data_IF_412970129175
#
_entry.id   IF_412970129175
#
_cell.length_a   1.000
_cell.length_b   1.000
_cell.length_c   1.000
_cell.angle_alpha   90.00
_cell.angle_beta   90.00
_cell.angle_gamma   90.00
#
_symmetry.space_group_name_H-M   'P 1'
#
loop_
_entity.id
_entity.type
_entity.pdbx_description
1 polymer ?
#
# COMPACT_ATOMS: atom_id res chain seq x y z
N UNK A 1 -7.50 -8.62 -13.57
CA UNK A 1 -6.56 -7.52 -14.19
C UNK A 1 -6.65 -6.22 -13.58
N UNK A 2 -5.35 -5.46 -13.20
CA UNK A 2 -5.59 -4.48 -13.13
C UNK A 2 -5.40 -3.63 -13.91
N UNK A 3 -5.93 -2.34 -14.52
CA UNK A 3 -5.56 -1.45 -15.41
C UNK A 3 -5.64 0.07 -14.79
N UNK A 4 -4.53 0.69 -15.29
CA UNK A 4 -4.13 2.12 -14.39
C UNK A 4 -4.48 2.66 -16.04
N UNK A 5 -5.28 3.96 -15.73
CA UNK A 5 -5.02 5.05 -17.15
C UNK A 5 -4.40 4.37 -18.06
N UNK A 6 -5.81 3.28 -18.13
CA UNK A 6 -5.95 2.63 -19.88
C UNK A 6 -4.96 1.58 -19.86
N UNK A 7 -4.02 1.05 -19.22
CA UNK A 7 -2.99 0.26 -19.34
C UNK A 7 -2.89 -0.45 -18.21
N UNK A 8 -2.70 -1.84 -18.62
CA UNK A 8 -2.76 -3.15 -18.17
C UNK A 8 -1.67 -3.20 -17.44
N UNK A 9 -2.06 -3.65 -16.61
CA UNK A 9 -0.25 -3.84 -15.19
C UNK A 9 -0.01 -5.33 -14.79
N UNK A 10 0.99 -5.63 -15.01
CA UNK A 10 1.36 -6.90 -14.05
C UNK A 10 1.27 -6.69 -12.88
N UNK A 11 0.04 -8.12 -12.17
CA UNK A 11 0.16 -7.70 -10.79
C UNK A 11 0.50 -8.98 -9.95
N UNK A 12 1.12 -9.54 -11.09
CA UNK A 12 1.96 -10.84 -10.34
C UNK A 12 2.76 -10.84 -9.41
N UNK A 13 2.30 -11.73 -7.96
CA UNK A 13 3.89 -11.33 -7.35
C UNK A 13 4.55 -12.96 -8.15
N UNK A 14 5.75 -12.61 -8.35
CA UNK A 14 6.78 -13.56 -8.30
C UNK A 14 7.03 -14.58 -7.95
N UNK A 15 6.18 -15.69 -8.27
CA UNK A 15 5.87 -16.68 -7.90
C UNK A 15 6.92 -17.70 -8.03
N UNK A 16 8.04 -17.46 -8.63
CA UNK A 16 9.23 -17.91 -9.54
C UNK A 16 10.24 -18.33 -8.29
N UNK A 17 9.87 -18.13 -6.57
CA UNK A 17 10.80 -18.22 -6.01
C UNK A 17 11.23 -19.45 -5.98
N UNK A 18 12.18 -19.78 -6.39
CA UNK A 18 13.51 -21.56 -6.56
C UNK A 18 13.67 -21.64 -4.98
N UNK A 19 13.05 -21.33 -4.35
CA UNK A 19 13.02 -21.68 -2.25
C UNK A 19 12.11 -22.25 -1.78
N UNK A 20 12.60 -23.44 -0.87
CA UNK A 20 11.23 -24.12 -0.62
C UNK A 20 10.37 -23.04 0.29
N UNK A 21 9.58 -24.24 1.31
CA UNK A 21 8.29 -23.66 1.62
C UNK A 21 8.42 -22.22 2.57
N UNK A 22 9.59 -21.85 3.31
CA UNK A 22 10.05 -20.91 3.83
C UNK A 22 10.63 -19.72 2.99
N UNK A 23 10.23 -19.67 2.15
CA UNK A 23 11.23 -18.19 0.76
C UNK A 23 9.99 -17.75 0.34
N UNK A 24 8.54 -17.29 0.72
CA UNK A 24 7.50 -16.49 0.53
C UNK A 24 8.23 -15.61 0.65
N UNK A 25 8.56 -14.56 -0.16
CA UNK A 25 9.15 -13.19 -0.20
C UNK A 25 7.68 -12.55 -1.30
N UNK A 26 6.85 -12.27 -0.59
CA UNK A 26 5.88 -11.73 -1.20
C UNK A 26 6.44 -10.29 -2.32
N UNK A 27 6.68 -10.61 -3.48
CA UNK A 27 7.05 -9.87 -4.47
C UNK A 27 6.32 -8.48 -4.68
N UNK A 28 6.57 -7.19 -4.84
CA UNK A 28 5.65 -5.85 -4.66
C UNK A 28 4.93 -6.30 -6.06
N UNK A 29 3.75 -6.21 -5.26
CA UNK A 29 2.38 -6.34 -6.18
C UNK A 29 2.22 -4.98 -7.01
N UNK A 30 2.43 -4.76 -8.36
CA UNK A 30 2.52 -3.13 -8.93
C UNK A 30 1.03 -2.59 -8.89
N UNK A 31 0.70 -2.82 -8.11
CA UNK A 31 -0.83 -2.10 -8.03
C UNK A 31 -0.27 -1.45 -6.27
N UNK A 32 0.17 -1.74 -5.45
CA UNK A 32 0.80 -1.35 -4.38
C UNK A 32 1.51 -0.25 -4.38
N UNK A 33 2.30 0.05 -5.78
CA UNK A 33 2.72 1.07 -5.73
C UNK A 33 2.08 2.72 -6.06
N UNK A 34 0.92 2.64 -6.66
CA UNK A 34 0.28 3.43 -6.56
C UNK A 34 -0.57 4.44 -5.15
N UNK A 35 0.01 5.45 -5.15
CA UNK A 35 -0.38 6.63 -4.04
C UNK A 35 -2.26 6.29 -4.03
N UNK A 36 -2.76 5.63 -2.90
CA UNK A 36 -4.53 5.96 -3.39
C UNK A 36 -4.32 7.89 -3.47
N UNK A 37 -3.94 8.51 -2.99
CA UNK A 37 -4.29 10.07 -3.03
C UNK A 37 -4.55 10.38 -4.26
N UNK A 38 -3.35 9.59 -5.27
CA UNK A 38 -3.53 10.51 -6.39
C UNK A 38 -4.66 9.65 -7.14
N UNK A 39 -5.13 8.74 -6.83
CA UNK A 39 -6.35 8.05 -7.34
C UNK A 39 -7.54 9.25 -7.05
N UNK A 40 -8.74 8.90 -8.73
CA UNK A 40 -9.07 10.23 -9.24
C UNK A 40 -10.46 9.31 -8.99
N UNK A 41 -10.68 7.89 -9.58
CA UNK A 41 -11.68 6.97 -9.55
C UNK A 41 -11.03 5.72 -9.80
N UNK A 42 -12.19 4.33 -8.90
CA UNK A 42 -12.29 3.13 -8.90
C UNK A 42 -13.35 2.60 -10.17
N UNK A 43 -13.45 1.87 -11.11
CA UNK A 43 -14.31 1.28 -11.49
C UNK A 43 -14.11 -0.36 -11.62
N UNK A 44 -14.97 -1.25 -11.48
CA UNK A 44 -15.02 -2.79 -11.58
C UNK A 44 -15.87 -2.91 -13.10
N UNK A 45 -15.12 -3.74 -14.40
CA UNK A 45 -15.48 -4.14 -15.23
C UNK A 45 -16.02 -5.51 -14.75
N UNK A 46 -16.84 -6.34 -15.37
CA UNK A 46 -17.39 -7.71 -15.20
C UNK A 46 -16.54 -8.23 -16.49
N UNK A 47 -16.44 -9.41 -16.07
CA UNK A 47 -15.69 -10.99 -16.90
C UNK A 47 -15.74 -10.70 -18.47
N UNK A 48 -17.08 -10.52 -19.33
CA UNK A 48 -17.53 -10.52 -20.42
C UNK A 48 -16.96 -9.03 -20.63
N UNK A 49 -17.30 -7.83 -20.06
CA UNK A 49 -17.00 -6.58 -20.56
C UNK A 49 -15.58 -6.25 -20.63
N UNK A 50 -14.88 -7.07 -19.70
CA UNK A 50 -13.55 -6.65 -19.45
C UNK A 50 -12.83 -7.63 -20.46
N UNK A 51 -12.65 -9.02 -20.58
CA UNK A 51 -12.41 -9.38 -21.62
C UNK A 51 -12.63 -8.81 -23.06
N UNK A 52 -13.64 -8.31 -23.75
CA UNK A 52 -13.70 -7.58 -24.84
C UNK A 52 -12.50 -6.42 -24.90
N UNK A 53 -12.26 -5.57 -23.75
CA UNK A 53 -11.24 -5.07 -24.24
C UNK A 53 -10.09 -5.20 -23.98
N UNK A 54 -9.19 -6.50 -23.28
CA UNK A 54 -8.21 -6.41 -22.29
C UNK A 54 -8.23 -8.24 -22.69
N UNK A 55 -8.55 -8.86 -23.68
CA UNK A 55 -8.75 -9.89 -24.14
C UNK A 55 -8.77 -10.84 -22.35
N UNK A 56 -8.49 -12.43 -23.04
CA UNK A 56 -8.03 -13.58 -22.07
C UNK A 56 -7.74 -13.23 -20.42
N UNK A 57 -6.57 -12.01 -19.80
CA UNK A 57 -6.29 -11.50 -19.33
C UNK A 57 -7.12 -11.38 -18.20
N UNK A 58 -8.03 -10.74 -18.73
CA UNK A 58 -9.19 -10.13 -18.26
C UNK A 58 -10.84 -10.67 -17.85
N UNK A 59 -10.85 -12.25 -18.17
CA UNK A 59 -11.97 -12.77 -18.41
C UNK A 59 -12.30 -13.29 -17.03
N UNK A 60 -11.73 -12.50 -15.89
CA UNK A 60 -12.26 -12.81 -14.14
C UNK A 60 -12.60 -10.82 -13.97
N UNK A 61 -12.53 -10.28 -14.88
CA UNK A 61 -12.73 -8.85 -14.58
C UNK A 61 -11.72 -8.39 -14.64
N UNK A 62 -12.09 -6.84 -14.78
CA UNK A 62 -10.88 -6.09 -14.49
C UNK A 62 -11.17 -4.90 -13.32
N UNK A 63 -10.49 -4.30 -12.89
CA UNK A 63 -10.23 -2.94 -11.44
C UNK A 63 -10.02 -1.63 -12.38
N UNK A 64 -10.65 -0.95 -12.75
CA UNK A 64 -9.81 -0.02 -13.50
C UNK A 64 -9.86 1.31 -12.94
N UNK A 65 -8.75 1.66 -12.91
CA UNK A 65 -8.22 2.74 -11.69
C UNK A 65 -7.91 4.02 -12.41
N UNK A 66 -8.45 5.19 -12.40
CA UNK A 66 -7.98 6.47 -12.91
C UNK A 66 -7.13 7.09 -12.01
N UNK A 67 -6.66 7.60 -12.55
CA UNK A 67 -5.81 9.08 -11.88
C UNK A 67 -5.70 10.27 -12.16
N UNK A 68 -5.30 11.16 -10.83
CA UNK A 68 -5.82 12.49 -10.93
C UNK A 68 -5.35 13.00 -12.45
N UNK A 69 -5.76 13.85 -12.86
CA UNK A 69 -4.71 14.52 -13.90
C UNK A 69 -5.02 16.45 -13.34
N UNK A 70 -4.25 17.25 -14.28
CA UNK A 70 -4.62 18.16 -14.44
C UNK A 70 -5.70 19.04 -14.66
N UNK A 71 -6.38 20.05 -14.63
CA UNK A 71 -7.76 20.84 -14.03
C UNK A 71 -7.48 22.01 -15.05
N UNK A 72 -8.27 22.58 -16.29
CA UNK A 72 -8.45 23.59 -16.93
C UNK A 72 -9.32 24.76 -15.05
N UNK A 73 -8.15 25.63 -14.67
CA UNK A 73 -8.50 26.85 -14.03
C UNK A 73 -7.60 27.28 -13.46
N UNK A 74 -8.55 28.03 -11.64
CA UNK A 74 -7.19 28.32 -11.24
C UNK A 74 -6.41 27.27 -10.63
N UNK A 75 -5.11 27.69 -10.51
CA UNK A 75 -3.98 26.91 -9.32
C UNK A 75 -4.52 26.14 -8.35
N UNK A 76 -4.17 24.95 -7.83
CA UNK A 76 -4.87 24.34 -7.01
C UNK A 76 -3.46 24.00 -5.98
N UNK A 77 -3.36 23.76 -5.10
CA UNK A 77 -2.87 23.17 -4.57
C UNK A 77 -2.60 22.63 -2.87
N UNK A 78 -3.29 21.32 -2.54
CA UNK A 78 -3.93 20.14 -1.70
C UNK A 78 -2.77 20.25 -1.20
N UNK A 79 -3.23 19.87 0.17
CA UNK A 79 -2.16 19.49 1.62
C UNK A 79 -2.91 18.07 2.25
N UNK A 80 -2.69 16.88 2.78
CA UNK A 80 -2.98 16.26 3.13
C UNK A 80 -2.08 15.58 3.87
N UNK A 81 -2.58 15.40 5.74
CA UNK A 81 -1.84 14.51 6.34
C UNK A 81 -2.94 13.66 7.55
N UNK A 82 -2.39 12.55 7.72
CA UNK A 82 -3.06 11.05 8.22
C UNK A 82 -1.89 10.27 9.38
N UNK A 83 -2.48 10.62 10.53
CA UNK A 83 -1.61 9.70 11.70
C UNK A 83 -2.63 8.53 12.29
N UNK A 84 -1.83 7.55 12.13
CA UNK A 84 -2.95 6.18 12.54
C UNK A 84 -2.00 5.63 13.69
N UNK A 85 -2.65 5.58 14.58
CA UNK A 85 -2.19 4.57 16.27
C UNK A 85 -2.63 3.43 15.82
N UNK A 86 -1.69 2.36 16.34
CA UNK A 86 -1.89 0.75 15.68
C UNK A 86 -1.94 -0.01 16.79
N UNK A 87 -2.75 -1.28 17.63
CA UNK A 87 -1.98 -0.90 19.02
C UNK A 87 -2.66 -2.67 19.00
N UNK A 88 -2.36 -4.28 19.53
CA UNK A 88 -3.15 -5.02 19.50
C UNK A 88 -4.56 -4.99 19.89
N UNK A 89 -5.43 -5.96 19.30
CA UNK A 89 -6.73 -5.96 19.61
C UNK A 89 -7.17 -6.82 20.38
N UNK A 90 -6.84 -7.96 20.20
CA UNK A 90 -6.82 -9.22 21.29
C UNK A 90 -5.02 -9.90 21.00
N UNK A 91 -5.25 -10.09 22.86
CA UNK A 91 -4.02 -11.24 22.76
C UNK A 91 -4.23 -11.91 23.58
N UNK A 92 -3.80 -13.80 23.41
CA UNK A 92 -3.80 -14.68 24.16
C UNK A 92 -3.52 -14.49 25.72
N UNK A 93 -4.51 -15.17 26.64
CA UNK A 93 -4.13 -14.79 28.29
C UNK A 93 -3.59 -16.30 28.10
N UNK A 94 -1.91 -16.27 28.36
CA UNK A 94 -1.49 -16.70 29.25
C UNK A 94 -1.28 -17.19 30.67
N UNK A 95 -1.66 -18.71 30.78
CA UNK A 95 -1.31 -19.18 32.57
C UNK A 95 -0.05 -18.72 32.91
N UNK A 96 0.06 -17.88 34.16
CA UNK A 96 1.23 -17.54 34.60
C UNK A 96 1.20 -18.39 36.19
N UNK A 97 0.53 -19.06 36.36
CA UNK A 97 0.18 -19.85 38.53
C UNK A 97 0.86 -20.60 37.97
N UNK A 98 1.55 -22.04 36.80
CA UNK A 98 2.44 -22.76 36.50
C UNK A 98 3.91 -22.98 36.20
N UNK A 99 4.89 -22.87 36.76
CA UNK A 99 5.87 -22.90 35.75
C UNK A 99 6.36 -24.20 34.84
N UNK A 100 7.19 -24.38 34.09
CA UNK A 100 7.89 -25.50 33.46
C UNK A 100 8.50 -26.67 34.68
N UNK A 101 8.50 -27.66 34.39
CA UNK A 101 9.17 -28.86 34.85
C UNK A 101 10.79 -28.76 34.31
N UNK A 102 11.74 -28.63 35.02
CA UNK A 102 13.10 -28.86 34.68
C UNK A 102 13.32 -30.07 33.34
N UNK A 103 14.16 -29.20 32.47
CA UNK A 103 14.17 -29.89 31.02
C UNK A 103 12.44 -30.33 30.23
N UNK A 104 11.43 -29.96 30.68
CA UNK A 104 10.29 -30.41 30.07
C UNK A 104 9.77 -28.17 29.46
N UNK A 105 9.20 -28.45 28.08
CA UNK A 105 8.49 -28.00 27.68
C UNK A 105 7.05 -27.24 28.13
N UNK A 106 6.59 -28.39 29.04
CA UNK A 106 5.33 -28.18 29.69
C UNK A 106 5.06 -27.02 30.57
N UNK A 107 3.97 -26.63 30.59
CA UNK A 107 3.50 -25.37 31.46
C UNK A 107 2.48 -25.73 32.48
N UNK A 108 2.61 -26.68 33.09
CA UNK A 108 1.88 -27.58 33.77
C UNK A 108 2.74 -27.90 34.93
N UNK A 109 4.05 -27.61 35.32
CA UNK A 109 5.07 -27.72 36.50
C UNK A 109 4.41 -27.24 38.27
N UNK A 110 5.58 -26.95 38.85
CA UNK A 110 5.28 -26.39 40.12
C UNK A 110 4.53 -25.37 40.11
N UNK A 111 3.78 -24.56 41.08
CA UNK A 111 3.01 -23.73 41.76
C UNK A 111 4.33 -22.73 41.58
N UNK A 112 3.99 -21.10 40.85
CA UNK A 112 4.71 -20.21 41.16
C UNK A 112 4.74 -19.64 42.39
N UNK A 113 4.99 -19.63 43.53
CA UNK A 113 5.04 -19.32 44.92
C UNK A 113 5.55 -17.82 44.61
N UNK A 114 6.56 -17.46 43.83
CA UNK A 114 7.22 -16.07 43.74
C UNK A 114 6.87 -15.35 43.31
N UNK A 115 5.87 -15.38 42.56
CA UNK A 115 5.19 -13.93 41.88
C UNK A 115 6.13 -13.17 40.62
N UNK A 116 7.17 -13.92 40.36
CA UNK A 116 7.90 -13.60 39.79
C UNK A 116 7.96 -14.63 38.23
N UNK A 117 7.56 -14.28 37.22
CA UNK A 117 7.62 -14.80 36.14
C UNK A 117 6.76 -15.09 34.97
N UNK A 118 5.92 -14.55 35.24
CA UNK A 118 4.52 -14.14 34.36
C UNK A 118 5.13 -13.92 33.08
N UNK A 119 4.70 -14.19 31.65
CA UNK A 119 4.80 -13.96 30.34
C UNK A 119 3.62 -13.06 30.13
N UNK A 120 3.44 -12.13 29.81
CA UNK A 120 2.51 -11.07 29.41
C UNK A 120 2.50 -10.77 27.83
N UNK A 121 1.89 -11.14 26.97
CA UNK A 121 2.61 -10.97 25.29
C UNK A 121 2.77 -9.60 25.32
N UNK A 122 1.89 -8.56 25.51
CA UNK A 122 1.63 -7.09 25.62
C UNK A 122 2.75 -6.60 26.06
N UNK A 123 3.69 -7.02 26.96
CA UNK A 123 4.66 -6.03 26.97
C UNK A 123 6.11 -6.43 25.94
N UNK A 124 5.59 -7.45 24.70
CA UNK A 124 6.27 -7.23 23.38
C UNK A 124 6.12 -6.27 22.54
N UNK A 125 4.43 -6.37 21.99
CA UNK A 125 3.83 -4.93 21.19
C UNK A 125 4.56 -3.97 21.73
N UNK A 126 4.25 -3.02 20.78
CA UNK A 126 4.63 -1.60 20.87
C UNK A 126 3.73 -1.13 20.37
N UNK A 127 2.96 0.33 20.41
CA UNK A 127 1.98 1.33 19.36
C UNK A 127 2.66 1.47 18.48
N UNK A 128 2.12 0.78 16.96
CA UNK A 128 2.60 1.30 15.91
C UNK A 128 1.99 2.65 15.63
N UNK A 129 3.17 3.06 14.66
CA UNK A 129 2.50 4.89 14.19
C UNK A 129 2.15 4.47 12.59
N UNK A 130 1.55 5.09 11.87
CA UNK A 130 1.12 5.05 10.19
C UNK A 130 1.53 6.42 10.44
N UNK A 131 2.56 7.15 9.14
CA UNK A 131 1.74 8.72 9.33
C UNK A 131 2.06 8.83 8.14
N UNK A 132 1.20 9.66 7.21
CA UNK A 132 0.91 9.60 5.72
C UNK A 132 1.35 10.72 5.58
N UNK A 133 1.77 11.89 4.82
CA UNK A 133 1.34 13.12 3.98
C UNK A 133 1.58 13.34 2.77
N UNK A 134 0.86 13.77 2.07
CA UNK A 134 0.62 14.13 0.09
C UNK A 134 0.49 15.82 0.55
N UNK A 135 1.31 16.08 -0.76
CA UNK A 135 0.92 17.36 -1.03
C UNK A 135 1.03 17.08 -2.53
N UNK A 136 -0.39 17.81 -3.19
CA UNK A 136 -0.28 17.65 -4.68
C UNK A 136 -0.70 19.12 -5.39
N UNK A 137 -0.61 18.80 -6.68
CA UNK A 137 -0.66 20.68 -7.24
C UNK A 137 -1.21 20.09 -8.78
N UNK A 138 -2.54 21.02 -9.31
CA UNK A 138 -2.90 20.61 -9.99
C UNK A 138 -3.44 22.01 -10.67
N UNK A 139 -3.03 22.05 -12.25
CA UNK A 139 -3.18 23.54 -12.43
C UNK A 139 -3.48 22.97 -14.19
N UNK A 140 -3.81 24.18 -15.04
CA UNK A 140 -3.85 23.80 -16.33
C UNK A 140 -4.84 25.45 -17.10
N UNK A 141 -4.43 24.92 -18.98
CA UNK A 141 -5.22 25.59 -19.10
C UNK A 141 -5.94 24.48 -20.50
N UNK A 142 -6.85 25.31 -20.89
CA UNK A 142 -7.62 24.29 -22.10
C UNK A 142 -6.79 23.26 -23.13
N UNK A 143 -5.32 23.93 -23.15
CA UNK A 143 -4.25 23.42 -24.37
C UNK A 143 -3.24 22.37 -23.29
N UNK A 144 -3.02 22.67 -21.84
CA UNK A 144 -1.75 22.29 -21.04
C UNK A 144 -2.81 22.08 -19.63
N UNK A 145 -2.15 20.46 -19.32
CA UNK A 145 -2.78 20.66 -18.05
C UNK A 145 -1.71 19.87 -17.48
N UNK A 146 -1.49 20.08 -15.60
CA UNK A 146 -0.47 19.61 -15.06
C UNK A 146 -0.90 19.18 -13.81
N UNK A 147 -0.77 17.84 -13.62
CA UNK A 147 -0.65 17.64 -11.80
C UNK A 147 0.60 17.02 -11.41
N UNK A 148 0.89 17.19 -10.54
CA UNK A 148 1.91 17.12 -9.83
C UNK A 148 1.90 16.25 -8.57
N UNK A 149 2.57 15.17 -7.85
CA UNK A 149 2.00 15.09 -6.56
C UNK A 149 3.29 14.70 -5.89
N UNK A 150 3.50 14.78 -4.46
CA UNK A 150 4.44 14.11 -3.73
C UNK A 150 4.01 13.32 -2.39
N UNK A 151 4.32 12.32 -2.38
CA UNK A 151 3.22 11.64 -1.45
C UNK A 151 4.76 10.67 -0.38
N UNK A 152 4.45 11.00 1.11
CA UNK A 152 5.50 10.10 1.87
C UNK A 152 4.70 9.48 3.07
N UNK A 153 5.01 7.61 3.43
CA UNK A 153 4.19 7.05 3.94
C UNK A 153 5.40 6.67 4.86
N UNK A 154 5.20 6.70 6.19
CA UNK A 154 6.41 6.26 7.43
C UNK A 154 5.58 5.84 8.40
N UNK A 155 5.44 3.88 8.48
CA UNK A 155 4.77 3.24 9.32
C UNK A 155 5.91 2.73 9.95
N UNK A 156 5.57 2.51 11.30
CA UNK A 156 6.15 1.57 12.33
C UNK A 156 5.37 0.90 12.68
N UNK A 157 5.44 -0.49 12.65
CA UNK A 157 4.73 -1.37 13.10
C UNK A 157 4.53 -1.75 14.63
N UNK A 158 3.58 -2.74 15.15
CA UNK A 158 3.03 -2.86 16.63
C UNK A 158 4.78 -4.09 17.38
N UNK A 159 5.19 -4.61 16.22
CA UNK A 159 6.23 -5.21 16.44
C UNK A 159 7.45 -4.48 16.34
N UNK A 160 8.44 -4.57 17.29
CA UNK A 160 9.49 -4.33 17.03
C UNK A 160 10.69 -4.06 16.00
N UNK A 161 11.09 -3.55 15.24
CA UNK A 161 11.98 -3.63 14.31
C UNK A 161 11.20 -3.67 13.10
N UNK A 162 10.15 -3.62 12.98
CA UNK A 162 9.33 -3.58 11.82
C UNK A 162 8.93 -2.29 10.99
N UNK A 163 9.73 -1.40 10.70
CA UNK A 163 9.46 -0.11 9.97
C UNK A 163 9.47 -0.15 8.65
N UNK A 164 8.69 0.80 8.18
CA UNK A 164 8.53 1.10 6.76
C UNK A 164 8.78 2.18 6.25
N UNK A 165 9.00 2.34 4.91
CA UNK A 165 8.99 3.91 4.41
C UNK A 165 8.84 3.75 2.80
N UNK A 166 7.96 5.00 2.25
CA UNK A 166 7.69 4.92 1.06
C UNK A 166 7.69 6.55 0.54
N UNK A 167 8.15 6.19 -0.61
CA UNK A 167 8.34 8.19 -1.07
C UNK A 167 7.99 8.12 -2.08
N UNK A 168 6.40 8.66 -2.66
CA UNK A 168 6.11 8.58 -4.12
C UNK A 168 6.47 10.21 -4.91
N UNK A 169 6.28 10.09 -6.18
CA UNK A 169 6.54 10.94 -6.80
C UNK A 169 5.78 10.76 -8.50
N UNK A 170 4.37 11.74 -8.37
CA UNK A 170 3.95 11.69 -9.42
C UNK A 170 3.47 12.57 -10.38
N UNK A 171 4.03 12.71 -11.36
CA UNK A 171 3.62 13.83 -12.38
C UNK A 171 2.81 13.19 -14.00
N UNK A 172 2.15 14.02 -14.00
CA UNK A 172 1.22 14.52 -15.23
C UNK A 172 0.72 15.34 -16.18
N UNK A 173 1.38 15.49 -17.41
CA UNK A 173 0.78 16.08 -18.28
C UNK A 173 -0.17 15.52 -19.37
N UNK A 174 -0.79 17.05 -19.50
CA UNK A 174 -1.94 16.77 -20.76
C UNK A 174 -1.79 17.71 -21.56
N UNK A 175 -1.26 17.53 -23.14
CA UNK A 175 -1.02 18.54 -23.70
C UNK A 175 -2.47 18.33 -24.92
N UNK A 176 -2.86 19.46 -25.21
CA UNK A 176 -3.70 19.57 -26.62
C UNK A 176 -3.53 20.14 -27.98
N UNK A 177 -3.00 20.08 -28.87
CA UNK A 177 -2.62 20.44 -29.65
C UNK A 177 -3.40 20.37 -31.52
N UNK A 178 -3.27 21.31 -32.15
CA UNK A 178 -4.13 20.89 -33.45
C UNK A 178 -5.49 21.21 -33.51
N UNK A 179 -6.09 22.05 -32.74
CA UNK A 179 -7.15 22.35 -32.84
C UNK A 179 -8.03 20.98 -31.95
N UNK A 180 -7.64 20.40 -30.67
CA UNK A 180 -7.85 19.21 -29.98
C UNK A 180 -7.87 18.08 -31.05
N UNK A 181 -7.24 17.99 -32.04
CA UNK A 181 -6.93 16.95 -32.64
C UNK A 181 -6.10 16.02 -32.60
N UNK A 182 -4.73 16.54 -31.64
CA UNK A 182 -3.51 16.32 -30.94
C UNK A 182 -3.97 16.37 -29.43
N UNK A 183 -4.14 14.60 -28.79
CA UNK A 183 -3.49 15.07 -27.28
C UNK A 183 -2.83 14.37 -26.95
N UNK A 184 -1.54 14.64 -26.44
CA UNK A 184 -0.64 13.61 -25.61
C UNK A 184 -0.31 14.00 -24.15
N UNK A 185 -0.71 12.68 -23.82
CA UNK A 185 -0.45 12.63 -22.38
C UNK A 185 1.03 12.21 -22.22
N UNK A 186 1.45 12.69 -21.08
CA UNK A 186 2.67 12.17 -20.26
C UNK A 186 2.68 11.77 -18.93
N UNK A 187 2.98 10.62 -18.80
CA UNK A 187 2.55 10.18 -17.37
C UNK A 187 4.33 9.82 -16.29
N UNK A 188 4.79 10.35 -15.38
CA UNK A 188 6.04 9.70 -14.61
C UNK A 188 5.50 9.38 -13.14
N UNK A 189 5.92 8.19 -12.69
CA UNK A 189 5.62 8.15 -11.63
C UNK A 189 7.36 7.35 -10.73
N UNK A 190 7.62 7.98 -9.72
CA UNK A 190 8.63 7.32 -8.98
C UNK A 190 8.14 6.69 -7.82
N UNK A 191 8.61 5.81 -7.23
CA UNK A 191 8.40 5.38 -6.09
C UNK A 191 9.69 4.83 -5.43
N UNK A 192 10.09 4.71 -4.46
CA UNK A 192 11.08 4.42 -3.05
C UNK A 192 10.29 4.38 -2.14
N UNK A 193 11.08 2.48 -1.89
CA UNK A 193 10.54 2.15 -0.63
C UNK A 193 11.60 1.40 0.01
N UNK A 194 11.59 1.48 1.16
CA UNK A 194 12.45 0.57 2.27
C UNK A 194 11.86 0.49 3.37
N UNK A 195 12.71 -0.85 3.99
CA UNK A 195 11.76 -2.02 4.84
C UNK A 195 12.95 -2.16 5.74
N UNK A 196 12.90 -2.39 6.76
CA UNK A 196 13.38 -2.64 8.12
C UNK A 196 12.95 -3.92 8.76
#
# INVERSE_FOLDING_TARGET
>A
LYVVDGIPINNRSNDDVKGGIYSIQPGAEGISDINPDDIESVSVLSGAAAAALYGSAAAQGAVMIKTKSGRVGKTLVEFSTSTQFLSPFVLPDFQNEYGNRANEMKSWGTKNTSGTGGYTPKHFFRTGVNFTNNASLTAGTERNQVYLSLGSSTVSGIIPNNDFQRYNLTFKNVFTALEDKLRLTFSFKFVRENDK
#
